data_IF_090371001950
#
_entry.id   IF_090371001950
#
_cell.length_a   1.000
_cell.length_b   1.000
_cell.length_c   1.000
_cell.angle_alpha   90.00
_cell.angle_beta   90.00
_cell.angle_gamma   90.00
#
_symmetry.space_group_name_H-M   'P 1'
#
loop_
_entity.id
_entity.type
_entity.pdbx_description
1 polymer ?
#
# COMPACT_ATOMS: atom_id res chain seq x y z
N UNK A 1 3.86 -9.07 3.50
CA UNK A 1 4.48 -8.48 4.48
C UNK A 1 5.53 -8.43 5.16
N UNK A 2 5.48 -8.78 6.16
CA UNK A 2 6.68 -9.50 6.90
C UNK A 2 8.21 -9.63 6.05
N UNK A 3 8.36 -10.30 4.89
CA UNK A 3 9.15 -10.18 4.21
C UNK A 3 9.96 -8.83 3.52
N UNK A 4 9.02 -8.46 3.30
CA UNK A 4 9.10 -6.80 2.44
C UNK A 4 9.51 -5.62 3.73
N UNK A 5 8.66 -5.91 4.88
CA UNK A 5 8.56 -4.63 5.74
C UNK A 5 9.89 -5.23 7.03
N UNK A 6 10.21 -6.38 7.28
CA UNK A 6 10.91 -6.47 8.63
C UNK A 6 11.75 -7.81 8.49
N UNK A 7 12.34 -7.78 6.69
CA UNK A 7 13.46 -8.56 5.83
C UNK A 7 13.40 -9.91 7.05
N UNK A 8 12.11 -10.17 7.46
CA UNK A 8 12.26 -11.67 8.66
C UNK A 8 11.56 -12.08 8.14
N UNK A 9 11.56 -13.99 7.44
CA UNK A 9 10.61 -15.12 7.43
C UNK A 9 10.54 -15.61 8.95
N UNK A 10 8.82 -15.55 9.19
CA UNK A 10 8.63 -16.27 10.60
C UNK A 10 7.71 -17.75 9.78
N UNK A 11 8.43 -18.77 9.99
CA UNK A 11 7.97 -20.63 9.88
C UNK A 11 6.66 -20.75 10.53
N UNK A 12 6.53 -20.52 11.32
CA UNK A 12 4.82 -20.15 12.02
C UNK A 12 4.61 -18.98 12.02
N UNK A 13 3.34 -18.67 10.65
CA UNK A 13 2.89 -17.55 10.83
C UNK A 13 1.42 -17.67 11.55
N UNK A 14 1.03 -16.59 12.51
CA UNK A 14 0.42 -16.61 13.04
C UNK A 14 -1.03 -15.98 12.32
N UNK A 15 -2.37 -17.03 12.50
CA UNK A 15 -3.14 -16.45 11.47
C UNK A 15 -3.46 -14.68 11.53
N UNK A 16 -3.34 -14.17 10.72
CA UNK A 16 -3.73 -12.63 10.80
C UNK A 16 -4.81 -12.19 11.47
N UNK A 17 -5.17 -11.78 12.85
CA UNK A 17 -6.34 -11.34 13.45
C UNK A 17 -7.12 -10.09 13.15
N UNK A 18 -7.68 -9.63 12.14
CA UNK A 18 -7.91 -8.36 11.55
C UNK A 18 -7.23 -7.74 10.30
N UNK A 19 -6.30 -6.39 10.83
CA UNK A 19 -5.32 -6.01 9.77
C UNK A 19 -4.46 -5.31 10.35
N UNK A 20 -3.25 -5.83 9.59
CA UNK A 20 -1.69 -5.16 10.26
C UNK A 20 -1.31 -4.14 8.86
N UNK A 21 -0.65 -2.90 9.83
CA UNK A 21 -0.03 -1.52 9.10
C UNK A 21 1.19 -2.06 8.92
N UNK A 22 1.69 -1.66 7.68
CA UNK A 22 3.41 -1.18 7.67
C UNK A 22 3.82 -0.40 7.00
N UNK A 23 4.82 0.33 7.16
CA UNK A 23 5.06 1.66 6.40
C UNK A 23 6.75 1.42 5.90
N UNK A 24 6.91 1.53 4.13
CA UNK A 24 8.39 1.52 3.80
C UNK A 24 8.74 2.43 3.05
N UNK A 25 9.64 3.53 3.07
CA UNK A 25 10.01 4.33 1.96
C UNK A 25 11.03 3.61 0.91
N UNK A 26 10.59 3.93 -0.48
CA UNK A 26 11.12 3.30 -1.89
C UNK A 26 11.77 3.94 -2.57
N UNK A 27 12.46 4.45 -3.66
CA UNK A 27 12.67 5.17 -4.36
C UNK A 27 11.98 4.84 -5.74
N UNK A 28 11.49 5.38 -6.71
CA UNK A 28 10.79 5.47 -7.95
C UNK A 28 11.28 6.09 -9.02
N UNK A 29 12.16 5.98 -9.92
CA UNK A 29 12.88 6.95 -10.54
C UNK A 29 13.60 8.16 -10.03
N UNK A 30 13.38 9.56 -9.54
CA UNK A 30 13.89 10.36 -9.39
C UNK A 30 13.07 10.83 -7.71
N UNK A 31 12.00 9.82 -7.60
CA UNK A 31 10.93 10.29 -6.08
C UNK A 31 10.79 9.37 -5.21
N UNK A 32 11.08 9.89 -3.67
CA UNK A 32 10.80 9.11 -2.86
C UNK A 32 9.76 9.12 -2.63
N UNK A 33 8.99 7.42 -2.40
CA UNK A 33 7.46 7.15 -2.53
C UNK A 33 7.49 6.32 -0.84
N UNK A 34 6.41 6.67 -0.15
CA UNK A 34 6.05 6.15 0.99
C UNK A 34 5.00 5.16 0.56
N UNK A 35 5.46 4.08 0.93
CA UNK A 35 4.47 2.93 1.06
C UNK A 35 3.99 2.51 2.14
N UNK A 36 2.55 2.99 1.97
CA UNK A 36 2.15 2.10 3.15
C UNK A 36 0.63 0.81 2.64
N UNK A 37 1.13 -0.03 3.53
CA UNK A 37 1.14 -1.43 3.03
C UNK A 37 0.07 -1.84 4.02
N UNK A 38 -1.15 -2.46 3.68
CA UNK A 38 -2.34 -2.76 5.21
C UNK A 38 -2.16 -4.66 4.56
N UNK A 39 -1.54 -5.65 5.62
CA UNK A 39 -1.99 -6.71 5.67
C UNK A 39 -3.39 -7.48 6.00
N UNK A 40 -3.96 -7.93 5.31
CA UNK A 40 -5.12 -8.19 5.57
C UNK A 40 -5.44 -9.82 6.07
N UNK A 41 -6.21 -10.10 6.89
CA UNK A 41 -6.60 -11.41 7.21
C UNK A 41 -7.77 -12.34 5.68
N UNK A 42 -6.44 -13.28 5.47
CA UNK A 42 -7.14 -13.56 4.12
C UNK A 42 -8.49 -14.53 4.39
N UNK A 43 -9.04 -14.81 5.81
CA UNK A 43 -9.92 -16.42 6.18
C UNK A 43 -11.11 -15.41 5.77
N UNK A 44 -11.61 -15.80 5.03
CA UNK A 44 -13.45 -15.79 4.79
C UNK A 44 -13.88 -15.00 5.83
N UNK A 45 -13.86 -15.40 7.27
CA UNK A 45 -14.61 -14.66 8.25
C UNK A 45 -14.62 -13.43 8.86
N UNK A 46 -13.29 -13.03 7.80
CA UNK A 46 -12.99 -11.62 8.01
C UNK A 46 -13.02 -10.32 7.00
N UNK A 47 -13.95 -11.06 5.74
CA UNK A 47 -14.01 -10.61 4.37
C UNK A 47 -14.75 -9.06 4.84
N UNK A 48 -15.52 -8.98 6.14
CA UNK A 48 -16.35 -7.62 6.00
C UNK A 48 -15.16 -6.26 6.58
N UNK A 49 -13.77 -6.86 7.01
CA UNK A 49 -12.78 -5.47 7.23
C UNK A 49 -11.61 -5.40 6.44
N UNK A 50 -11.81 -6.64 5.53
CA UNK A 50 -11.60 -6.54 3.82
C UNK A 50 -11.55 -5.48 3.09
N UNK A 51 -13.21 -5.24 3.22
CA UNK A 51 -13.59 -4.41 2.31
C UNK A 51 -13.38 -2.94 2.40
N UNK A 52 -12.95 -2.43 3.68
CA UNK A 52 -13.03 -1.07 3.80
C UNK A 52 -11.33 -0.49 3.22
N UNK A 53 -10.70 -1.56 3.51
CA UNK A 53 -9.26 -0.95 2.48
C UNK A 53 -9.29 -1.54 1.56
N UNK A 54 -9.85 -1.56 0.73
CA UNK A 54 -10.12 -1.55 -0.87
C UNK A 54 -10.46 0.43 -0.97
N UNK A 55 -11.59 0.66 -0.09
CA UNK A 55 -11.75 2.32 -0.48
C UNK A 55 -9.89 3.11 -0.24
N UNK A 56 -9.99 3.72 -1.32
CA UNK A 56 -8.62 4.45 -1.15
C UNK A 56 -7.44 3.60 -1.74
N UNK A 57 -7.11 2.19 -1.62
CA UNK A 57 -6.07 1.66 -2.24
C UNK A 57 -5.56 1.91 -3.81
N UNK A 58 -4.28 2.37 -3.96
CA UNK A 58 -4.34 2.97 -5.39
C UNK A 58 -3.77 1.23 -5.83
N UNK A 59 -3.61 0.15 -5.29
CA UNK A 59 -3.13 -1.01 -5.50
C UNK A 59 -3.29 -2.15 -4.88
N UNK A 60 -3.26 -3.09 -5.44
CA UNK A 60 -3.76 -4.53 -4.63
C UNK A 60 -2.90 -5.70 -4.93
N UNK A 61 -2.70 -6.59 -3.64
CA UNK A 61 -1.52 -7.83 -4.16
C UNK A 61 -2.73 -8.93 -4.12
N UNK A 62 -2.89 -9.73 -5.22
CA UNK A 62 -3.88 -10.96 -4.86
C UNK A 62 -2.84 -11.74 -4.75
N UNK A 63 -2.78 -12.69 -3.55
CA UNK A 63 -1.71 -13.74 -3.36
C UNK A 63 -2.56 -14.96 -3.77
N UNK A 64 -1.97 -15.99 -4.28
CA UNK A 64 -2.28 -17.50 -4.06
C UNK A 64 -1.00 -18.54 -3.86
N UNK A 65 -1.00 -19.53 -3.59
CA UNK A 65 -0.31 -21.00 -3.24
C UNK A 65 -0.07 -21.40 -4.33
N UNK A 66 0.81 -21.78 -4.94
CA UNK A 66 1.26 -22.62 -5.78
C UNK A 66 1.03 -24.17 -5.72
N UNK A 67 1.12 -24.54 -4.07
CA UNK A 67 1.30 -25.69 -3.78
C UNK A 67 0.07 -26.06 -3.71
N UNK A 68 -1.74 -25.27 -3.56
CA UNK A 68 -2.79 -25.34 -3.37
C UNK A 68 -3.61 -24.88 -4.25
N UNK A 69 -4.14 -25.52 -5.17
CA UNK A 69 -5.17 -25.50 -6.31
C UNK A 69 -6.24 -24.66 -5.52
N UNK A 70 -6.73 -24.68 -4.51
CA UNK A 70 -8.52 -23.90 -4.54
C UNK A 70 -7.69 -22.69 -4.13
N UNK A 71 -6.71 -22.14 -3.72
CA UNK A 71 -6.55 -20.69 -3.22
C UNK A 71 -6.40 -20.23 -4.53
N UNK A 72 -5.83 -20.90 -6.05
CA UNK A 72 -5.82 -20.17 -7.34
C UNK A 72 -7.18 -20.13 -7.71
N UNK A 73 -8.65 -21.21 -7.09
CA UNK A 73 -9.75 -21.28 -8.06
C UNK A 73 -10.14 -19.87 -7.07
N UNK A 74 -10.29 -19.61 -5.48
CA UNK A 74 -10.76 -18.28 -4.98
C UNK A 74 -10.52 -17.19 -5.59
N UNK A 75 -9.29 -16.47 -6.52
CA UNK A 75 -9.27 -15.71 -6.84
C UNK A 75 -10.09 -15.36 -7.79
N UNK A 76 -10.82 -15.62 -8.68
CA UNK A 76 -11.64 -14.65 -9.16
C UNK A 76 -12.71 -14.01 -8.28
N UNK A 77 -13.27 -14.46 -7.18
CA UNK A 77 -14.17 -13.87 -6.37
C UNK A 77 -13.13 -13.15 -5.33
N UNK A 78 -12.16 -13.11 -5.12
CA UNK A 78 -11.37 -12.08 -4.82
C UNK A 78 -10.90 -11.36 -5.25
N UNK A 79 -10.76 -11.08 -6.89
CA UNK A 79 -10.44 -9.74 -7.45
C UNK A 79 -12.05 -9.47 -8.26
N UNK A 80 -12.88 -10.14 -8.23
CA UNK A 80 -14.37 -9.30 -8.03
C UNK A 80 -14.87 -8.25 -7.14
N UNK A 81 -14.15 -8.55 -6.02
CA UNK A 81 -14.81 -7.97 -4.81
C UNK A 81 -13.69 -6.85 -4.82
N UNK A 82 -12.22 -7.45 -5.14
CA UNK A 82 -11.16 -6.02 -5.05
C UNK A 82 -11.80 -4.75 -6.14
N UNK A 83 -12.32 -5.39 -7.35
CA UNK A 83 -12.84 -4.71 -8.29
C UNK A 83 -13.92 -3.58 -7.87
N UNK A 84 -14.99 -4.26 -7.32
CA UNK A 84 -16.42 -3.72 -6.54
C UNK A 84 -16.65 -2.84 -5.69
N UNK A 85 -15.06 -2.96 -4.86
CA UNK A 85 -14.93 -1.74 -3.97
C UNK A 85 -13.80 -1.07 -3.76
N UNK A 86 -12.86 -0.88 -4.67
CA UNK A 86 -11.73 0.09 -5.04
C UNK A 86 -12.64 1.08 -6.26
N UNK A 87 -11.88 2.06 -6.76
CA UNK A 87 -12.05 2.82 -8.04
C UNK A 87 -11.28 2.07 -9.01
N UNK A 88 -11.92 2.04 -10.19
CA UNK A 88 -11.33 1.45 -11.59
C UNK A 88 -10.03 1.53 -11.89
N UNK A 89 -9.54 2.55 -11.61
CA UNK A 89 -7.93 2.48 -12.25
C UNK A 89 -6.55 1.85 -10.94
N UNK A 90 -7.47 0.76 -10.12
CA UNK A 90 -6.62 0.38 -9.16
C UNK A 90 -5.61 -0.43 -9.81
N UNK A 91 -4.10 -0.58 -9.48
CA UNK A 91 -3.33 -1.25 -10.15
C UNK A 91 -3.73 -2.86 -9.26
N UNK A 92 -3.71 -3.81 -9.87
CA UNK A 92 -3.82 -5.26 -9.18
C UNK A 92 -2.89 -5.95 -9.74
N UNK A 93 -1.39 -6.39 -9.07
CA UNK A 93 -1.01 -7.74 -9.42
C UNK A 93 -1.15 -8.98 -8.61
N UNK A 94 -1.00 -10.07 -9.25
CA UNK A 94 -1.11 -11.87 -9.23
C UNK A 94 0.06 -12.18 -8.59
N UNK A 95 0.06 -12.82 -7.51
CA UNK A 95 1.21 -13.49 -6.83
C UNK A 95 0.75 -15.05 -6.87
N UNK A 96 1.81 -15.79 -7.54
CA UNK A 96 2.19 -16.97 -6.75
C UNK A 96 3.24 -16.96 -6.10
N UNK A 97 2.64 -17.37 -4.62
CA UNK A 97 3.90 -17.50 -3.48
C UNK A 97 3.76 -19.11 -3.55
N UNK A 98 5.51 -19.47 -3.16
CA UNK A 98 5.47 -20.66 -2.29
C UNK A 98 6.46 -21.38 -3.55
N UNK A 99 7.01 -20.44 -4.77
CA UNK A 99 8.15 -21.17 -5.61
C UNK A 99 9.23 -21.95 -5.07
N UNK A 100 9.47 -21.56 -3.86
CA UNK A 100 10.48 -22.51 -3.51
C UNK A 100 9.96 -23.90 -3.47
N UNK A 101 8.86 -24.58 -3.47
CA UNK A 101 8.03 -25.22 -3.24
C UNK A 101 7.89 -26.07 -4.91
N UNK A 102 8.27 -25.82 -5.78
CA UNK A 102 8.38 -26.56 -7.04
C UNK A 102 7.74 -28.00 -7.38
N UNK A 103 8.32 -28.59 -6.45
CA UNK A 103 7.97 -30.54 -6.48
C UNK A 103 6.49 -30.40 -6.36
N UNK A 104 5.92 -29.20 -5.48
CA UNK A 104 4.41 -29.85 -5.15
C UNK A 104 3.63 -28.48 -6.05
N UNK A 105 4.46 -28.57 -7.24
CA UNK A 105 3.36 -27.23 -7.55
C UNK A 105 2.22 -28.20 -8.28
N UNK A 106 0.67 -27.27 -7.84
CA UNK A 106 -0.48 -27.97 -8.23
C UNK A 106 -0.97 -26.75 -9.25
N UNK A 107 -0.43 -25.52 -9.57
CA UNK A 107 -0.39 -24.32 -10.61
C UNK A 107 0.73 -24.03 -11.35
N UNK A 108 0.51 -23.94 -12.57
CA UNK A 108 1.60 -24.01 -13.64
C UNK A 108 1.76 -22.73 -13.56
N UNK A 109 2.81 -21.95 -13.85
CA UNK A 109 3.22 -20.50 -14.24
C UNK A 109 2.74 -20.07 -15.46
N UNK A 110 2.74 -20.84 -15.84
CA UNK A 110 1.56 -20.27 -17.57
C UNK A 110 -0.08 -20.52 -17.29
N UNK A 111 -0.69 -21.11 -16.09
CA UNK A 111 -1.98 -20.69 -15.74
C UNK A 111 -2.22 -19.69 -15.24
N UNK A 112 -1.14 -19.47 -14.21
CA UNK A 112 -1.31 -17.87 -13.50
C UNK A 112 -0.96 -16.81 -14.07
N UNK A 113 -0.19 -16.62 -15.46
CA UNK A 113 0.18 -15.90 -16.41
C UNK A 113 -0.63 -15.70 -17.19
N UNK A 114 -2.02 -16.87 -17.40
CA UNK A 114 -2.98 -17.10 -18.68
C UNK A 114 -4.43 -15.89 -17.74
N UNK A 115 -4.46 -16.63 -16.39
CA UNK A 115 -5.20 -15.42 -15.62
C UNK A 115 -4.97 -14.12 -15.63
N UNK A 116 -3.82 -14.13 -15.15
CA UNK A 116 -3.65 -12.20 -15.13
C UNK A 116 -3.46 -11.57 -15.98
N UNK A 117 -2.90 -12.37 -17.63
CA UNK A 117 -3.73 -11.39 -19.09
C UNK A 117 -5.19 -11.58 -19.20
N UNK A 118 -5.75 -12.89 -18.73
CA UNK A 118 -7.48 -12.82 -19.52
C UNK A 118 -7.50 -11.00 -18.37
N UNK A 119 -7.42 -11.36 -16.77
CA UNK A 119 -7.96 -10.39 -16.17
C UNK A 119 -6.56 -8.67 -16.21
N UNK A 120 -5.86 -8.43 -17.14
CA UNK A 120 -5.33 -7.36 -16.98
C UNK A 120 -4.76 -7.33 -15.60
N UNK A 121 -4.17 -8.15 -14.96
CA UNK A 121 -3.31 -7.96 -13.78
C UNK A 121 -1.59 -8.52 -14.01
N UNK A 122 -1.07 -7.37 -13.40
CA UNK A 122 0.23 -7.91 -13.30
C UNK A 122 0.93 -9.36 -12.88
N UNK A 123 1.63 -9.86 -13.18
CA UNK A 123 1.80 -11.68 -12.79
C UNK A 123 3.27 -11.47 -12.10
N UNK A 124 3.93 -12.37 -11.04
CA UNK A 124 5.07 -12.63 -10.84
C UNK A 124 4.78 -13.59 -9.53
N UNK A 125 5.97 -14.67 -9.97
CA UNK A 125 5.86 -15.56 -8.60
C UNK A 125 6.77 -14.82 -7.71
N UNK A 126 6.75 -15.59 -6.26
CA UNK A 126 7.46 -15.50 -5.30
C UNK A 126 7.84 -16.43 -4.40
N UNK A 127 8.36 -16.56 -3.77
CA UNK A 127 8.39 -17.33 -2.34
C UNK A 127 9.20 -16.20 -1.20
N UNK A 128 8.05 -15.83 0.34
CA UNK A 128 7.72 -15.56 1.38
C UNK A 128 9.47 -16.17 2.15
N UNK A 129 9.72 -17.09 2.17
CA UNK A 129 10.56 -18.12 2.68
C UNK A 129 12.14 -17.93 2.23
N UNK A 130 12.01 -17.56 0.62
CA UNK A 130 13.69 -17.21 0.28
C UNK A 130 13.64 -16.17 0.17
N UNK A 131 12.70 -15.14 0.35
CA UNK A 131 12.72 -13.95 0.48
C UNK A 131 12.60 -13.44 -1.82
N UNK A 132 12.61 -14.65 -2.51
CA UNK A 132 12.96 -14.88 -4.00
C UNK A 132 11.92 -13.54 -4.58
N UNK A 133 11.83 -12.41 -5.28
CA UNK A 133 10.54 -11.70 -5.43
C UNK A 133 10.15 -10.84 -5.04
N UNK A 134 10.34 -10.80 -3.55
CA UNK A 134 9.16 -10.22 -2.77
C UNK A 134 9.31 -9.27 -2.82
N UNK A 135 10.86 -8.22 -2.69
CA UNK A 135 10.64 -7.01 -2.84
C UNK A 135 10.33 -6.33 -4.31
N UNK A 136 10.49 -7.33 -5.03
CA UNK A 136 10.48 -7.10 -6.68
C UNK A 136 9.05 -6.49 -6.97
N UNK A 137 7.78 -7.50 -6.41
CA UNK A 137 6.65 -7.46 -6.40
C UNK A 137 5.93 -6.20 -5.72
N UNK A 138 6.57 -5.41 -4.81
CA UNK A 138 5.90 -4.22 -4.02
C UNK A 138 6.73 -3.15 -4.73
N UNK A 139 8.07 -3.28 -5.44
CA UNK A 139 8.19 -2.50 -6.06
C UNK A 139 7.72 -1.80 -7.87
N UNK A 140 7.48 -3.31 -8.53
CA UNK A 140 6.72 -3.38 -9.75
C UNK A 140 5.29 -2.42 -9.78
N UNK A 141 5.03 -2.79 -8.87
CA UNK A 141 3.70 -2.73 -8.51
C UNK A 141 3.18 -0.99 -8.11
N UNK A 142 4.46 -0.63 -7.18
CA UNK A 142 4.50 0.99 -7.19
C UNK A 142 4.67 1.80 -8.00
N UNK A 143 5.67 1.18 -9.33
CA UNK A 143 5.74 1.46 -10.21
C UNK A 143 5.01 1.75 -11.33
N UNK A 144 3.93 0.75 -11.62
CA UNK A 144 2.87 0.99 -12.00
C UNK A 144 1.95 2.03 -11.39
N UNK A 145 1.59 1.73 -10.58
CA UNK A 145 0.72 2.98 -9.84
C UNK A 145 1.01 4.42 -9.86
N UNK A 146 2.56 4.30 -10.02
CA UNK A 146 3.38 5.68 -10.21
C UNK A 146 3.27 5.96 -12.07
N UNK A 147 3.03 5.16 -12.40
CA UNK A 147 3.41 5.49 -14.35
C UNK A 147 1.38 6.33 -14.63
N UNK A 148 0.90 5.22 -13.65
CA UNK A 148 -0.67 5.56 -13.70
C UNK A 148 -1.12 6.97 -13.28
N UNK A 149 -0.44 7.67 -12.65
CA UNK A 149 -0.53 9.17 -12.20
C UNK A 149 0.22 9.90 -12.73
N UNK A 150 1.37 9.70 -13.44
CA UNK A 150 2.14 10.40 -14.32
C UNK A 150 1.84 10.31 -15.40
N UNK A 151 0.69 9.48 -16.48
CA UNK A 151 -0.18 9.62 -17.16
C UNK A 151 -1.44 10.14 -16.86
N UNK A 152 -1.83 10.59 -15.81
CA UNK A 152 -2.73 11.04 -16.00
C UNK A 152 -4.47 10.46 -15.65
N UNK A 153 -3.97 9.07 -15.67
CA UNK A 153 -5.28 8.63 -14.80
C UNK A 153 -5.32 7.53 -13.69
N UNK A 154 -4.93 8.47 -12.62
CA UNK A 154 -5.16 8.13 -11.27
C UNK A 154 -4.66 9.90 -11.15
N UNK A 155 -5.94 10.56 -10.65
CA UNK A 155 -6.33 11.69 -10.29
C UNK A 155 -5.75 12.12 -8.50
N UNK A 156 -4.38 12.50 -8.62
CA UNK A 156 -3.79 12.72 -7.29
C UNK A 156 -4.13 13.46 -6.21
N UNK A 157 -5.46 14.37 -7.04
CA UNK A 157 -5.83 15.78 -6.44
C UNK A 157 -7.34 15.09 -5.31
N UNK A 158 -7.26 13.83 -6.05
CA UNK A 158 -8.50 13.08 -4.89
C UNK A 158 -8.29 12.51 -4.22
N UNK A 159 -8.52 12.78 -2.58
CA UNK A 159 -7.61 12.16 -1.49
C UNK A 159 -8.39 10.78 -1.47
N UNK A 160 -9.84 10.99 -2.42
CA UNK A 160 -10.30 9.06 -2.23
C UNK A 160 -9.33 8.06 -2.85
N UNK A 161 -8.50 8.16 -4.06
CA UNK A 161 -7.34 7.22 -4.11
C UNK A 161 -6.04 7.10 -3.35
N UNK A 162 -6.35 7.41 -1.44
CA UNK A 162 -5.21 7.05 -1.15
C UNK A 162 -3.91 7.34 -1.30
N UNK A 163 -3.16 8.13 -2.57
CA UNK A 163 -2.53 9.00 -2.62
C UNK A 163 -2.23 10.39 -2.03
N UNK A 164 -1.02 10.54 -1.27
CA UNK A 164 -1.28 11.58 -0.88
C UNK A 164 0.52 12.19 -1.42
N UNK A 165 0.12 13.28 -1.99
CA UNK A 165 1.67 14.37 -2.07
C UNK A 165 2.03 14.93 -1.04
N UNK A 166 3.01 14.39 -0.36
CA UNK A 166 3.71 14.99 0.41
C UNK A 166 4.31 16.42 0.08
N UNK A 167 4.04 17.25 0.51
CA UNK A 167 4.79 18.55 0.69
C UNK A 167 6.46 18.20 0.14
N UNK A 168 7.17 18.34 -0.71
CA UNK A 168 8.08 18.83 -1.01
C UNK A 168 9.06 19.53 0.36
N UNK A 169 9.68 18.56 1.10
CA UNK A 169 10.71 20.26 2.31
C UNK A 169 11.29 20.77 1.77
N UNK A 170 10.43 21.89 1.34
CA UNK A 170 11.44 22.87 1.16
C UNK A 170 12.40 23.56 1.76
N UNK A 171 13.81 23.14 1.23
CA UNK A 171 14.78 23.93 1.76
C UNK A 171 14.84 25.17 1.47
N UNK A 172 16.00 25.69 2.73
CA UNK A 172 16.53 27.57 2.97
C UNK A 172 15.90 28.28 2.97
N UNK A 173 16.35 28.36 4.05
CA UNK A 173 16.93 29.97 4.79
C UNK A 173 15.77 31.54 4.22
N UNK A 174 15.68 31.72 5.48
CA UNK A 174 15.31 33.53 5.38
C UNK A 174 15.02 33.98 6.95
N UNK A 175 15.85 34.49 7.39
CA UNK A 175 15.65 35.73 8.47
C UNK A 175 15.05 36.74 8.30
N UNK A 176 14.35 36.87 9.16
CA UNK A 176 14.10 38.21 9.28
C UNK A 176 13.33 38.76 8.25
N UNK A 177 11.70 39.56 8.60
CA UNK A 177 11.55 40.79 9.14
C UNK A 177 9.65 40.92 9.26
N UNK A 178 10.06 41.99 10.52
CA UNK A 178 9.03 42.81 11.73
C UNK A 178 7.69 42.87 10.84
N UNK A 179 6.44 42.55 10.89
CA UNK A 179 5.27 43.21 11.36
C UNK A 179 5.62 43.88 12.22
N UNK A 180 5.64 45.63 11.88
CA UNK A 180 5.29 46.30 12.93
C UNK A 180 4.00 46.99 13.19
N UNK A 181 3.51 47.08 14.45
CA UNK A 181 1.90 47.69 14.56
C UNK A 181 2.13 48.82 15.25
N UNK A 182 2.26 50.12 15.20
CA UNK A 182 2.32 51.25 15.43
C UNK A 182 0.74 51.56 15.90
N UNK A 183 -0.06 51.46 17.39
CA UNK A 183 0.18 52.82 18.11
C UNK A 183 -1.75 53.46 18.22
N UNK A 184 -2.02 52.61 19.20
CA UNK A 184 -2.61 54.31 20.01
C UNK A 184 -3.58 53.71 21.03
N UNK A 185 -4.04 53.86 22.25
CA UNK A 185 -3.35 54.89 23.27
C UNK A 185 -4.17 55.14 24.45
N UNK A 186 -3.61 55.12 25.69
CA UNK A 186 -4.49 55.80 27.18
C UNK A 186 -4.49 54.91 27.94
N UNK A 187 -3.67 54.80 29.27
CA UNK A 187 -4.57 54.99 30.38
C UNK A 187 -4.96 54.35 30.95
N UNK A 188 -4.85 53.62 32.05
CA UNK A 188 -4.36 53.60 33.71
C UNK A 188 -4.36 53.09 34.57
N UNK A 189 -3.55 52.92 35.56
CA UNK A 189 -3.22 52.12 36.79
C UNK A 189 -4.40 51.40 37.57
N UNK A 190 -4.02 50.40 38.33
CA UNK A 190 -4.35 49.89 39.84
C UNK A 190 -4.43 48.57 40.42
N UNK A 191 -3.38 48.34 41.25
CA UNK A 191 -3.63 47.37 42.34
C UNK A 191 -4.61 45.63 42.27
N UNK A 192 -3.59 44.95 42.55
CA UNK A 192 -4.07 44.22 43.64
C UNK A 192 -4.45 42.49 43.15
N UNK A 193 -3.40 41.66 43.54
CA UNK A 193 -3.84 40.57 44.76
C UNK A 193 -4.26 39.41 44.58
N UNK A 194 -3.85 38.19 44.55
CA UNK A 194 -4.58 37.02 45.02
C UNK A 194 -3.80 35.81 44.36
N UNK A 195 -3.25 34.97 44.95
CA UNK A 195 -3.21 33.22 44.26
C UNK A 195 -4.52 32.67 44.72
N UNK A 196 -4.86 31.61 43.96
CA UNK A 196 -5.14 30.24 44.43
C UNK A 196 -5.15 29.42 43.23
#
# INVERSE_FOLDING_TARGET
MYGFTDKRFQPVHDLTIGVEFGARMIHIADKSVKLQIWDTAGQESFRSITRSYYRGAAGALLVYDITRRDTFKHLGRWLEEARQHSQSNMVIMLIGNKNDLEHRRAVSTEEGRAFAEKHGLIFMETSAKTAYNVEQAFINTAEEIHGNIVSGKIDVSNESFGIKVGMAAGGAGGAGNGVKLDGSGGRNASQGGGCC
#
